data_IF_627747965286
#
_entry.id   IF_627747965286
#
_cell.length_a   1.000
_cell.length_b   1.000
_cell.length_c   1.000
_cell.angle_alpha   90.00
_cell.angle_beta   90.00
_cell.angle_gamma   90.00
#
_symmetry.space_group_name_H-M   'P 1'
#
loop_
_entity.id
_entity.type
_entity.pdbx_description
1 polymer ?
#
# COMPACT_ATOMS: atom_id res chain seq x y z
N UNK A 1 6.24 9.84 0.78
CA UNK A 1 5.85 8.23 0.27
C UNK A 1 5.19 7.60 1.12
N UNK A 2 4.68 6.29 1.35
CA UNK A 2 3.97 5.97 2.27
C UNK A 2 4.76 5.17 3.41
N UNK A 3 5.88 4.46 2.51
CA UNK A 3 6.69 4.13 3.15
C UNK A 3 7.73 5.22 4.59
N UNK A 4 7.79 6.22 3.89
CA UNK A 4 8.40 7.42 4.61
C UNK A 4 7.69 7.94 6.07
N UNK A 5 6.48 8.04 6.06
CA UNK A 5 5.31 7.77 6.90
C UNK A 5 5.39 6.24 7.73
N UNK A 6 5.56 5.34 7.32
CA UNK A 6 5.58 3.92 7.75
C UNK A 6 7.00 3.84 8.69
N UNK A 7 8.25 4.63 8.46
CA UNK A 7 9.27 4.51 8.70
C UNK A 7 9.23 5.31 9.88
N UNK A 8 8.41 7.02 9.50
CA UNK A 8 8.76 7.68 10.62
C UNK A 8 7.91 7.17 12.05
N UNK A 9 6.75 6.14 11.82
CA UNK A 9 5.79 6.38 12.77
C UNK A 9 6.53 4.92 13.34
N UNK A 10 7.23 3.94 12.73
CA UNK A 10 8.14 2.91 13.46
C UNK A 10 9.25 3.56 14.42
N UNK A 11 9.99 4.83 13.59
CA UNK A 11 11.04 5.69 14.45
C UNK A 11 10.22 5.95 15.92
N UNK A 12 9.62 6.60 15.81
CA UNK A 12 8.07 7.30 16.96
C UNK A 12 8.15 5.71 17.81
N UNK A 13 7.31 5.16 17.63
CA UNK A 13 7.83 3.61 18.19
C UNK A 13 8.41 3.04 19.24
N UNK A 14 9.59 3.24 18.44
CA UNK A 14 10.63 2.70 19.24
C UNK A 14 11.43 3.58 20.28
N UNK A 15 11.14 5.13 19.57
CA UNK A 15 11.77 6.10 20.60
C UNK A 15 10.60 6.51 21.53
N UNK A 16 9.72 6.17 22.13
CA UNK A 16 8.54 6.69 22.93
C UNK A 16 9.08 5.17 23.70
N UNK A 17 8.79 4.20 23.56
CA UNK A 17 9.46 2.90 24.23
C UNK A 17 11.24 2.89 25.14
N UNK A 18 12.20 3.99 24.42
CA UNK A 18 13.56 4.65 25.10
C UNK A 18 13.00 5.36 26.08
N UNK A 19 12.12 6.38 25.31
CA UNK A 19 12.13 7.64 26.12
C UNK A 19 11.47 7.53 27.21
N UNK A 20 10.10 6.12 27.32
CA UNK A 20 9.54 6.09 28.57
C UNK A 20 10.53 5.30 29.90
N UNK A 21 11.40 4.46 29.03
CA UNK A 21 12.57 4.14 30.20
C UNK A 21 13.24 5.48 30.89
N UNK A 22 13.56 6.15 30.12
CA UNK A 22 14.48 7.36 30.22
C UNK A 22 13.60 7.97 31.64
N UNK A 23 12.69 7.87 31.07
CA UNK A 23 11.64 8.89 32.03
C UNK A 23 11.13 8.19 33.14
N UNK A 24 11.09 7.05 33.45
CA UNK A 24 11.22 5.70 34.34
C UNK A 24 12.42 6.02 35.19
N UNK A 25 13.12 6.11 34.47
CA UNK A 25 14.92 6.09 35.09
C UNK A 25 15.17 7.37 35.47
N UNK A 26 14.80 8.46 35.52
CA UNK A 26 15.19 10.04 35.90
C UNK A 26 14.92 10.08 37.31
N UNK A 27 16.11 10.00 38.22
CA UNK A 27 15.81 10.65 39.68
C UNK A 27 16.09 12.33 40.12
N UNK A 28 14.76 12.40 39.94
CA UNK A 28 14.09 13.87 40.08
C UNK A 28 14.66 14.66 41.12
N UNK A 29 15.07 14.04 42.20
CA UNK A 29 15.97 14.73 42.63
C UNK A 29 17.66 15.15 42.52
N UNK A 30 18.15 14.79 41.47
CA UNK A 30 19.59 14.77 41.28
C UNK A 30 19.75 16.20 40.54
N UNK A 31 21.12 16.28 41.23
CA UNK A 31 21.15 17.65 40.66
C UNK A 31 21.03 18.30 39.58
N UNK A 32 21.18 17.27 38.21
CA UNK A 32 21.24 17.18 36.88
C UNK A 32 19.65 16.99 36.88
N UNK A 33 18.68 17.01 37.34
CA UNK A 33 17.42 16.42 37.11
C UNK A 33 16.56 16.88 36.39
N UNK A 34 16.78 18.99 36.11
CA UNK A 34 15.80 18.98 35.25
C UNK A 34 16.64 19.53 33.67
N UNK A 35 17.64 19.31 33.70
CA UNK A 35 18.58 18.78 32.21
C UNK A 35 17.91 18.09 31.57
N UNK A 36 17.82 16.94 32.45
CA UNK A 36 17.87 15.36 31.53
C UNK A 36 16.10 15.60 31.35
N UNK A 37 15.17 15.88 32.48
CA UNK A 37 13.93 16.26 31.57
C UNK A 37 13.84 17.21 30.33
N UNK A 38 14.57 18.73 30.59
CA UNK A 38 14.53 19.51 29.45
C UNK A 38 14.93 18.27 27.77
N UNK A 39 15.94 17.52 28.26
CA UNK A 39 16.35 16.48 27.07
C UNK A 39 15.18 15.63 26.81
N UNK A 40 14.20 14.79 27.67
CA UNK A 40 13.20 14.46 27.07
C UNK A 40 12.05 15.28 26.70
N UNK A 41 11.65 16.39 26.91
CA UNK A 41 10.94 16.94 25.88
C UNK A 41 11.34 17.31 25.22
N UNK A 42 12.39 17.43 25.01
CA UNK A 42 12.73 17.95 23.38
C UNK A 42 12.99 16.15 22.74
N UNK A 43 13.67 15.10 23.10
CA UNK A 43 13.01 14.15 22.50
C UNK A 43 11.93 13.92 22.02
N UNK A 44 10.91 14.00 22.69
CA UNK A 44 9.16 13.94 23.01
C UNK A 44 8.71 14.93 21.93
N UNK A 45 9.22 15.97 21.49
CA UNK A 45 8.88 17.33 20.36
C UNK A 45 9.34 15.90 18.96
N UNK A 46 10.51 15.66 19.49
CA UNK A 46 10.47 15.13 17.56
C UNK A 46 9.81 13.99 17.49
N UNK A 47 9.59 13.16 18.87
CA UNK A 47 8.69 11.98 17.80
C UNK A 47 7.22 12.58 17.88
N UNK A 48 6.69 13.50 18.39
CA UNK A 48 5.73 14.65 18.05
C UNK A 48 4.92 14.34 16.22
N UNK A 49 6.76 14.94 15.89
CA UNK A 49 6.90 15.66 14.41
C UNK A 49 6.91 14.05 13.42
N UNK A 50 7.43 13.38 13.59
CA UNK A 50 7.25 11.62 13.22
C UNK A 50 6.01 10.84 13.39
N UNK A 51 5.04 11.43 14.29
CA UNK A 51 3.42 11.32 14.47
C UNK A 51 2.76 11.78 13.40
N UNK A 52 3.11 12.96 13.16
CA UNK A 52 2.47 14.45 12.47
C UNK A 52 3.11 13.54 11.08
N UNK A 53 3.94 13.27 10.40
CA UNK A 53 4.73 12.96 9.84
C UNK A 53 3.80 11.41 9.15
N UNK A 54 3.50 10.88 9.70
CA UNK A 54 2.62 9.48 9.71
C UNK A 54 1.29 9.19 10.33
N UNK A 55 0.50 10.42 10.16
CA UNK A 55 -0.61 10.76 11.09
C UNK A 55 -2.00 10.22 9.86
N UNK A 56 -1.69 10.60 8.54
CA UNK A 56 -2.31 9.78 7.39
C UNK A 56 -2.83 8.26 7.71
N UNK A 57 -1.81 7.70 7.93
CA UNK A 57 -1.62 6.02 8.45
C UNK A 57 -2.60 5.91 9.48
N UNK A 58 -2.86 6.97 10.68
CA UNK A 58 -3.21 5.92 12.07
C UNK A 58 -4.99 5.77 11.81
N UNK A 59 -5.19 6.52 10.52
CA UNK A 59 -6.49 6.63 10.52
C UNK A 59 -7.66 6.99 11.10
N UNK A 60 -8.60 5.92 12.17
CA UNK A 60 -9.99 6.45 13.19
C UNK A 60 -8.89 6.67 14.61
N UNK A 61 -7.96 6.21 14.82
CA UNK A 61 -7.10 6.36 15.54
C UNK A 61 -5.86 7.72 15.72
N UNK A 62 -6.11 8.38 15.08
CA UNK A 62 -5.43 9.67 15.65
C UNK A 62 -5.46 10.76 16.09
N UNK A 63 -7.15 10.72 16.51
CA UNK A 63 -7.47 11.83 16.97
C UNK A 63 -7.16 11.24 18.89
N UNK A 64 -7.26 9.68 18.95
CA UNK A 64 -6.90 9.58 20.37
C UNK A 64 -4.93 9.79 20.56
N UNK A 65 -4.67 9.11 19.82
CA UNK A 65 -3.34 9.31 19.44
C UNK A 65 -2.86 10.99 19.95
N UNK A 66 -3.26 11.76 19.25
CA UNK A 66 -2.84 13.57 19.72
C UNK A 66 -3.53 13.88 20.59
N UNK A 67 -4.81 13.51 21.08
CA UNK A 67 -4.98 13.48 22.32
C UNK A 67 -4.16 13.09 23.78
N UNK A 68 -3.56 11.69 23.90
CA UNK A 68 -2.61 11.35 24.61
C UNK A 68 -0.97 11.61 24.33
N UNK A 69 -0.80 11.91 23.38
CA UNK A 69 0.68 12.78 23.30
C UNK A 69 0.40 14.63 23.30
N UNK A 70 -0.92 14.92 23.58
CA UNK A 70 -1.07 16.61 24.22
C UNK A 70 -0.81 16.45 25.57
N UNK A 71 -1.85 15.34 26.20
CA UNK A 71 -1.00 14.86 27.34
C UNK A 71 0.11 14.54 28.18
N UNK A 72 0.80 13.87 27.41
CA UNK A 72 1.98 13.27 27.97
C UNK A 72 2.61 14.91 27.90
N UNK A 73 2.74 15.47 26.70
CA UNK A 73 3.63 17.39 26.47
C UNK A 73 3.26 17.97 27.47
N UNK A 74 2.05 17.90 28.23
CA UNK A 74 1.48 18.75 29.36
C UNK A 74 1.87 17.82 30.22
N UNK A 75 2.01 17.16 31.04
CA UNK A 75 2.63 16.25 32.17
C UNK A 75 4.02 16.07 32.08
N UNK A 76 4.87 16.04 30.96
CA UNK A 76 6.10 16.82 30.69
C UNK A 76 6.70 18.20 31.39
N UNK A 77 5.79 18.47 30.49
CA UNK A 77 6.10 20.43 31.28
C UNK A 77 5.78 20.78 32.46
N UNK A 78 4.64 20.12 32.95
CA UNK A 78 4.71 20.44 34.33
C UNK A 78 5.34 19.80 35.14
N UNK A 79 6.17 18.53 34.97
CA UNK A 79 7.08 17.83 35.59
C UNK A 79 8.20 18.70 35.75
N UNK A 80 8.53 19.34 34.41
CA UNK A 80 10.07 20.44 34.58
C UNK A 80 9.74 21.31 35.29
N UNK A 81 8.72 21.97 35.84
CA UNK A 81 8.34 22.95 36.36
C UNK A 81 8.54 22.82 38.00
N UNK A 82 7.84 21.71 38.16
CA UNK A 82 7.72 20.56 39.83
C UNK A 82 9.47 20.41 39.93
N UNK A 83 9.97 19.92 39.37
CA UNK A 83 11.88 19.81 39.44
C UNK A 83 12.60 21.37 39.58
N UNK A 84 12.19 22.31 38.97
CA UNK A 84 12.59 23.23 39.22
C UNK A 84 11.91 24.75 40.25
N UNK A 85 11.03 24.02 40.67
CA UNK A 85 10.41 24.41 41.69
C UNK A 85 10.74 23.26 43.40
N UNK A 86 11.41 22.60 43.48
CA UNK A 86 12.03 21.27 44.05
C UNK A 86 11.20 20.74 45.04
N UNK A 87 9.88 20.75 43.84
CA UNK A 87 8.88 19.97 44.23
C UNK A 87 8.10 18.53 43.65
N UNK A 88 9.12 18.22 42.86
CA UNK A 88 8.73 16.99 41.90
C UNK A 88 8.01 16.08 42.10
N UNK A 89 6.93 15.86 41.40
CA UNK A 89 5.90 14.82 41.44
C UNK A 89 6.55 13.20 41.07
N UNK A 90 6.89 12.04 42.23
CA UNK A 90 7.14 10.70 41.41
C UNK A 90 5.86 10.08 40.97
N UNK A 91 5.00 10.50 41.49
CA UNK A 91 3.45 10.07 40.57
C UNK A 91 3.18 10.24 39.61
N UNK A 92 3.53 11.63 38.67
CA UNK A 92 3.59 12.24 37.74
C UNK A 92 4.51 11.75 36.42
N UNK A 93 5.80 11.71 36.98
CA UNK A 93 6.63 10.86 36.52
C UNK A 93 6.55 9.57 36.25
N UNK A 94 5.86 8.96 36.87
CA UNK A 94 5.29 7.30 36.75
C UNK A 94 4.61 7.31 35.54
N UNK A 95 2.95 8.07 35.85
CA UNK A 95 2.26 8.43 34.57
C UNK A 95 2.52 8.49 33.89
N UNK A 96 3.27 9.47 33.29
CA UNK A 96 3.73 9.99 31.86
C UNK A 96 4.79 9.25 31.31
N UNK A 97 5.62 7.94 32.50
CA UNK A 97 5.78 6.76 31.68
C UNK A 97 5.41 6.15 31.17
N UNK A 98 4.12 5.53 32.02
CA UNK A 98 3.19 4.54 31.94
C UNK A 98 1.91 5.31 30.11
N UNK A 99 2.21 6.24 30.11
CA UNK A 99 1.18 7.34 29.03
C UNK A 99 2.06 7.10 27.60
N UNK A 100 3.70 7.26 27.88
CA UNK A 100 4.49 6.79 26.43
C UNK A 100 3.73 5.59 26.42
N UNK A 101 4.21 4.38 26.98
CA UNK A 101 4.23 3.16 26.73
C UNK A 101 2.46 3.01 26.26
N UNK A 102 2.17 3.27 26.74
CA UNK A 102 0.21 3.60 25.96
C UNK A 102 0.40 4.28 24.68
N UNK A 103 1.02 5.44 24.26
CA UNK A 103 1.15 5.97 23.17
C UNK A 103 1.54 4.67 22.21
N UNK A 104 2.93 4.20 22.61
CA UNK A 104 3.64 3.32 21.81
C UNK A 104 2.95 2.11 21.48
N UNK A 105 2.33 1.76 22.26
CA UNK A 105 1.26 0.71 22.10
C UNK A 105 0.04 1.04 21.27
N UNK A 106 -0.58 2.15 21.34
CA UNK A 106 -1.68 2.39 19.99
C UNK A 106 -1.09 2.63 18.83
N UNK A 107 0.26 3.30 18.49
CA UNK A 107 0.45 3.64 17.19
C UNK A 107 0.88 2.11 16.57
N UNK A 108 1.59 1.26 17.53
CA UNK A 108 1.37 -0.18 17.05
C UNK A 108 0.29 -0.87 16.03
N UNK A 109 -0.50 -0.99 17.47
CA UNK A 109 -2.10 -1.07 16.94
C UNK A 109 -2.76 -0.46 15.84
N UNK A 110 -2.59 0.98 15.96
CA UNK A 110 -2.70 1.55 14.37
C UNK A 110 -2.03 1.25 13.05
N UNK A 111 -0.82 1.20 13.14
CA UNK A 111 -0.43 0.75 12.42
C UNK A 111 -0.45 -1.23 11.73
N UNK A 112 -0.82 -1.79 12.72
CA UNK A 112 -1.23 -2.72 12.68
C UNK A 112 -2.52 -3.17 11.55
N UNK A 113 -3.61 -2.16 12.07
CA UNK A 113 -4.83 -1.87 11.58
C UNK A 113 -4.83 -1.40 10.20
N UNK A 114 -4.40 -0.04 10.10
CA UNK A 114 -3.73 0.12 8.45
C UNK A 114 -2.94 -1.12 7.57
N UNK A 115 -1.85 -1.91 7.91
CA UNK A 115 -1.22 -2.63 6.78
C UNK A 115 -2.18 -4.03 6.80
N UNK A 116 -2.88 -4.42 7.94
CA UNK A 116 -4.34 -5.47 7.37
C UNK A 116 -5.03 -5.31 6.40
N UNK A 117 -5.94 -3.48 6.49
CA UNK A 117 -6.85 -2.91 5.73
C UNK A 117 -5.91 -2.55 4.56
N UNK A 118 -5.06 -2.68 4.42
CA UNK A 118 -4.18 -1.96 2.90
C UNK A 118 -4.09 -3.63 2.11
N UNK A 119 -3.70 -4.90 3.28
CA UNK A 119 -3.58 -5.90 2.10
C UNK A 119 -4.91 -6.64 1.77
N UNK A 120 -6.02 -6.33 2.97
CA UNK A 120 -7.32 -6.32 2.10
C UNK A 120 -7.79 -5.51 0.95
N UNK A 121 -7.36 -4.40 1.26
CA UNK A 121 -7.59 -3.62 -0.72
C UNK A 121 -6.83 -4.12 -1.54
N UNK A 122 -5.72 -4.33 -1.19
CA UNK A 122 -4.69 -5.03 -2.63
C UNK A 122 -5.28 -6.80 -2.87
N UNK A 123 -5.91 -7.21 -2.06
CA UNK A 123 -6.67 -8.72 -1.94
C UNK A 123 -7.68 -8.44 -2.93
N UNK A 124 -8.36 -7.64 -2.92
CA UNK A 124 -9.63 -7.41 -3.87
C UNK A 124 -9.28 -6.84 -5.39
N UNK A 125 -8.24 -5.68 -5.21
CA UNK A 125 -7.80 -5.23 -6.46
C UNK A 125 -7.24 -6.54 -7.11
N UNK A 126 -6.54 -7.33 -6.41
CA UNK A 126 -6.18 -8.32 -7.33
C UNK A 126 -6.87 -8.91 -7.86
N UNK A 127 -8.25 -9.72 -7.08
CA UNK A 127 -9.40 -10.52 -7.43
C UNK A 127 -9.36 -9.50 -8.77
N UNK A 128 -10.24 -8.26 -8.67
CA UNK A 128 -10.80 -7.96 -9.85
C UNK A 128 -10.23 -7.40 -11.09
N UNK A 129 -8.75 -7.61 -10.82
CA UNK A 129 -7.64 -7.40 -11.86
C UNK A 129 -7.71 -8.52 -12.66
N UNK A 130 -7.81 -9.96 -12.18
CA UNK A 130 -7.40 -11.00 -12.19
C UNK A 130 -8.52 -11.57 -13.21
N UNK A 131 -9.75 -11.39 -12.45
CA UNK A 131 -10.90 -11.48 -13.37
C UNK A 131 -11.26 -10.88 -14.65
N UNK A 132 -10.92 -9.42 -14.82
CA UNK A 132 -10.87 -9.03 -15.69
C UNK A 132 -9.88 -9.16 -16.83
N UNK A 133 -8.76 -9.74 -16.34
CA UNK A 133 -7.62 -9.94 -17.36
C UNK A 133 -8.21 -11.58 -17.92
N UNK A 134 -8.98 -11.73 -17.12
CA UNK A 134 -9.53 -13.50 -17.83
C UNK A 134 -10.98 -13.02 -18.40
N UNK A 135 -11.37 -12.32 -18.29
CA UNK A 135 -12.35 -12.00 -19.50
C UNK A 135 -11.87 -11.32 -20.77
N UNK A 136 -10.80 -10.46 -20.69
CA UNK A 136 -9.85 -10.30 -21.45
C UNK A 136 -9.56 -11.39 -22.82
N UNK A 137 -9.24 -11.91 -22.07
CA UNK A 137 -8.35 -13.12 -22.63
C UNK A 137 -9.86 -14.30 -23.28
N UNK A 138 -10.80 -14.30 -22.53
CA UNK A 138 -11.76 -14.66 -23.30
C UNK A 138 -11.91 -13.80 -24.53
N UNK A 139 -12.32 -12.71 -24.44
CA UNK A 139 -13.21 -12.08 -25.75
C UNK A 139 -11.95 -11.97 -26.90
N UNK A 140 -10.43 -12.29 -26.11
CA UNK A 140 -9.77 -12.58 -27.56
C UNK A 140 -9.99 -13.66 -28.23
N UNK A 141 -9.68 -14.88 -27.23
CA UNK A 141 -10.35 -16.03 -27.59
C UNK A 141 -11.57 -16.10 -28.66
N UNK A 142 -12.57 -15.88 -28.90
CA UNK A 142 -13.85 -15.48 -28.87
C UNK A 142 -13.59 -15.36 -30.56
N UNK A 143 -12.69 -13.37 -30.49
CA UNK A 143 -11.95 -13.26 -32.04
C UNK A 143 -11.34 -14.06 -32.29
N UNK A 144 -10.83 -14.92 -31.85
CA UNK A 144 -9.79 -15.89 -32.59
C UNK A 144 -10.40 -16.89 -33.20
N UNK A 145 -11.16 -17.45 -32.48
CA UNK A 145 -11.92 -18.51 -32.75
C UNK A 145 -13.30 -18.19 -34.23
N UNK A 146 -13.64 -17.23 -34.05
CA UNK A 146 -14.62 -16.75 -35.23
C UNK A 146 -14.07 -16.42 -36.56
N UNK A 147 -12.82 -16.70 -36.52
CA UNK A 147 -11.36 -16.23 -37.64
C UNK A 147 -11.03 -17.76 -38.43
N UNK A 148 -10.60 -18.81 -37.27
CA UNK A 148 -10.61 -20.12 -37.38
C UNK A 148 -11.79 -20.90 -38.09
N UNK A 149 -13.22 -20.56 -37.87
CA UNK A 149 -14.06 -21.21 -38.66
C UNK A 149 -14.70 -20.41 -39.82
N UNK A 150 -14.45 -21.47 -40.50
CA UNK A 150 -14.90 -21.17 -42.11
C UNK A 150 -16.39 -20.76 -42.55
N UNK A 151 -17.23 -20.57 -41.59
CA UNK A 151 -18.82 -20.14 -41.76
C UNK A 151 -18.78 -18.54 -41.37
N UNK A 152 -18.39 -17.98 -42.56
CA UNK A 152 -18.64 -16.60 -42.55
C UNK A 152 -19.81 -15.61 -42.46
N UNK A 153 -21.28 -16.51 -41.76
CA UNK A 153 -22.42 -15.45 -41.87
C UNK A 153 -22.40 -14.94 -40.60
N UNK A 154 -21.51 -14.81 -39.82
CA UNK A 154 -22.19 -14.94 -38.21
C UNK A 154 -21.03 -13.24 -37.64
N UNK A 155 -19.90 -13.28 -38.14
CA UNK A 155 -19.18 -12.06 -37.58
C UNK A 155 -18.57 -11.30 -38.59
N UNK A 156 -19.46 -10.10 -39.38
CA UNK A 156 -18.84 -9.00 -39.98
C UNK A 156 -17.43 -8.65 -39.89
N UNK A 157 -16.51 -8.12 -40.78
CA UNK A 157 -15.89 -7.32 -40.63
C UNK A 157 -15.92 -5.86 -39.25
N UNK A 158 -16.92 -5.31 -39.39
CA UNK A 158 -16.80 -4.26 -38.37
C UNK A 158 -17.59 -4.99 -37.34
N UNK A 159 -18.35 -5.84 -37.13
CA UNK A 159 -18.42 -6.33 -35.92
C UNK A 159 -16.81 -6.86 -35.02
N UNK A 160 -16.03 -7.35 -35.44
CA UNK A 160 -14.77 -7.81 -35.18
C UNK A 160 -13.85 -6.44 -35.18
N UNK A 161 -13.75 -5.62 -35.80
CA UNK A 161 -13.21 -4.38 -35.04
C UNK A 161 -14.01 -3.74 -34.21
N UNK A 162 -15.19 -3.50 -34.03
CA UNK A 162 -15.95 -2.49 -32.56
C UNK A 162 -15.73 -3.95 -31.15
N UNK A 163 -15.57 -5.12 -31.55
CA UNK A 163 -15.18 -6.26 -30.05
C UNK A 163 -13.56 -5.72 -30.06
N UNK A 164 -12.99 -5.68 -31.01
CA UNK A 164 -11.54 -5.17 -30.98
C UNK A 164 -11.40 -3.76 -29.74
N UNK A 165 -12.02 -2.70 -30.37
CA UNK A 165 -11.94 -1.53 -29.99
C UNK A 165 -12.73 -0.98 -28.48
N UNK A 166 -13.60 -2.40 -28.36
CA UNK A 166 -14.26 -2.27 -27.19
C UNK A 166 -12.79 -2.78 -26.12
N UNK A 167 -12.53 -4.07 -26.31
CA UNK A 167 -11.45 -5.03 -25.53
C UNK A 167 -9.88 -3.79 -25.41
N UNK A 168 -9.75 -3.06 -26.39
CA UNK A 168 -8.48 -2.29 -26.06
C UNK A 168 -9.07 -0.97 -25.09
N UNK A 169 -10.60 -0.39 -24.93
CA UNK A 169 -10.63 0.16 -23.99
C UNK A 169 -10.69 0.08 -22.53
N UNK A 170 -11.44 -1.90 -22.81
CA UNK A 170 -11.16 -2.17 -21.70
C UNK A 170 -9.97 -2.81 -20.84
N UNK A 171 -9.05 -2.73 -21.56
CA UNK A 171 -7.73 -3.24 -21.74
C UNK A 171 -7.29 -1.88 -20.82
N UNK A 172 -7.27 -0.44 -21.57
CA UNK A 172 -6.84 0.58 -21.04
C UNK A 172 -7.11 1.22 -19.64
N UNK A 173 -8.35 0.72 -19.17
CA UNK A 173 -8.57 0.42 -17.91
C UNK A 173 -7.98 -0.22 -16.33
N UNK A 174 -7.22 -1.72 -17.81
CA UNK A 174 -7.16 -2.58 -16.96
C UNK A 174 -5.32 -2.07 -16.50
N UNK A 175 -4.74 -1.71 -17.27
CA UNK A 175 -3.47 -1.02 -17.33
C UNK A 175 -2.97 -0.36 -16.23
N UNK A 176 -4.09 0.72 -16.18
CA UNK A 176 -3.59 1.95 -15.62
C UNK A 176 -3.99 1.20 -13.96
N UNK A 177 -4.56 0.32 -13.71
CA UNK A 177 -4.53 -0.26 -12.53
C UNK A 177 -3.45 -1.04 -12.04
N UNK A 178 -3.03 -1.82 -13.19
CA UNK A 178 -1.58 -2.77 -13.07
C UNK A 178 -0.35 -1.91 -12.85
N UNK A 179 -0.29 -0.44 -13.65
CA UNK A 179 0.85 0.11 -13.31
C UNK A 179 0.47 0.83 -11.90
N UNK A 180 -0.69 1.12 -11.80
CA UNK A 180 -0.97 1.70 -9.93
C UNK A 180 -0.19 0.61 -8.87
N UNK A 181 -0.40 -0.76 -9.09
CA UNK A 181 0.12 -1.74 -8.66
C UNK A 181 1.48 -2.24 -8.86
N UNK A 182 1.92 -2.32 -10.06
CA UNK A 182 2.95 -2.69 -10.16
C UNK A 182 4.07 -1.56 -8.96
N UNK A 183 3.55 -0.32 -9.42
CA UNK A 183 4.23 1.18 -8.70
C UNK A 183 4.43 0.70 -7.18
N UNK A 184 3.75 -0.27 -6.27
CA UNK A 184 4.19 -0.76 -5.12
C UNK A 184 4.57 -2.08 -4.82
N UNK A 185 4.78 -2.67 -6.11
CA UNK A 185 5.61 -4.21 -5.79
C UNK A 185 7.39 -4.43 -6.47
N UNK A 186 8.12 -3.67 -6.28
CA UNK A 186 9.10 -3.82 -7.10
C UNK A 186 9.61 -5.30 -7.14
N UNK A 187 9.35 -6.10 -7.12
CA UNK A 187 9.49 -7.36 -7.68
C UNK A 187 8.42 -7.86 -9.05
N UNK A 188 7.47 -7.21 -9.00
CA UNK A 188 6.17 -7.34 -9.92
C UNK A 188 5.97 -6.61 -10.76
N UNK A 189 6.83 -5.43 -10.99
CA UNK A 189 6.74 -3.97 -11.20
C UNK A 189 7.23 -4.37 -12.86
N UNK A 190 8.74 -4.77 -13.09
CA UNK A 190 9.54 -4.83 -14.42
C UNK A 190 8.54 -5.96 -14.93
N UNK A 191 8.03 -7.28 -14.63
CA UNK A 191 7.30 -8.39 -15.32
C UNK A 191 5.81 -7.11 -15.57
N UNK A 192 5.38 -7.01 -15.01
CA UNK A 192 3.95 -6.73 -15.91
C UNK A 192 4.35 -5.12 -16.25
N UNK A 193 5.19 -4.66 -16.22
CA UNK A 193 5.34 -3.20 -17.21
C UNK A 193 5.68 -4.01 -18.94
N UNK A 194 6.51 -4.86 -18.66
CA UNK A 194 7.44 -5.57 -19.80
C UNK A 194 5.80 -6.17 -20.57
N UNK A 195 4.88 -6.77 -19.95
CA UNK A 195 3.48 -7.56 -19.84
C UNK A 195 2.96 -6.67 -20.93
N UNK A 196 2.34 -5.61 -20.28
CA UNK A 196 1.77 -4.24 -21.10
C UNK A 196 2.40 -3.97 -21.82
N UNK A 197 3.82 -3.83 -21.94
CA UNK A 197 4.25 -3.44 -23.55
C UNK A 197 4.21 -3.71 -24.33
N UNK A 198 3.89 -5.35 -24.33
CA UNK A 198 4.35 -6.27 -25.59
C UNK A 198 2.57 -6.43 -25.60
N UNK A 199 1.75 -6.41 -24.71
CA UNK A 199 0.21 -6.42 -25.44
C UNK A 199 0.54 -5.35 -26.55
N UNK A 200 0.47 -4.10 -26.23
CA UNK A 200 0.53 -2.80 -26.61
C UNK A 200 0.84 -2.97 -27.74
N UNK A 201 2.00 -3.58 -27.83
CA UNK A 201 2.93 -3.84 -29.10
C UNK A 201 1.73 -4.92 -30.70
N UNK A 202 1.29 -5.66 -29.68
CA UNK A 202 0.66 -6.70 -30.63
C UNK A 202 -0.42 -5.81 -30.90
N UNK A 203 -1.39 -5.00 -29.78
CA UNK A 203 -2.34 -4.68 -30.38
C UNK A 203 -2.21 -3.70 -31.76
N UNK A 204 -1.14 -2.56 -31.45
CA UNK A 204 -1.08 -1.87 -32.58
C UNK A 204 -0.69 -2.73 -34.08
N UNK A 205 -0.08 -4.02 -33.74
CA UNK A 205 0.19 -4.78 -34.76
C UNK A 205 -1.01 -6.00 -35.59
N UNK A 206 -1.94 -6.01 -34.65
CA UNK A 206 -3.52 -6.66 -34.88
C UNK A 206 -4.37 -5.44 -35.67
N UNK A 207 -4.53 -4.08 -34.86
CA UNK A 207 -5.03 -3.09 -35.78
C UNK A 207 -4.61 -2.71 -37.23
N UNK A 208 -3.15 -3.20 -37.73
CA UNK A 208 -2.24 -2.78 -38.93
C UNK A 208 -2.85 -3.94 -40.01
N UNK A 209 -3.35 -5.00 -39.31
CA UNK A 209 -3.96 -6.16 -39.57
C UNK A 209 -5.02 -6.31 -40.43
N UNK A 210 -6.23 -5.49 -39.11
CA UNK A 210 -7.46 -5.41 -39.72
C UNK A 210 -7.10 -4.48 -41.29
N UNK A 211 -6.47 -3.12 -41.02
CA UNK A 211 -6.69 -2.53 -42.07
C UNK A 211 -5.94 -2.95 -43.38
N UNK A 212 -4.95 -3.71 -43.48
CA UNK A 212 -4.26 -4.53 -44.55
C UNK A 212 -5.62 -5.89 -45.00
N UNK A 213 -6.20 -6.09 -44.24
CA UNK A 213 -7.21 -7.14 -44.45
C UNK A 213 -6.46 -8.84 -44.08
N UNK A 214 -5.49 -8.96 -43.86
CA UNK A 214 -4.55 -9.98 -43.59
C UNK A 214 -5.04 -10.72 -42.26
N UNK A 215 -5.38 -11.84 -42.89
CA UNK A 215 -6.57 -12.48 -41.86
C UNK A 215 -5.18 -13.40 -40.66
N UNK A 216 -4.53 -13.99 -41.63
CA UNK A 216 -3.43 -15.34 -40.88
C UNK A 216 -2.65 -14.26 -39.99
N UNK A 217 -1.90 -12.64 -40.11
CA UNK A 217 -1.21 -12.23 -39.20
C UNK A 217 -2.03 -11.36 -37.89
N UNK A 218 -3.62 -11.19 -38.14
CA UNK A 218 -4.31 -10.91 -37.04
C UNK A 218 -4.38 -12.30 -36.23
N UNK A 219 -4.80 -13.68 -36.25
CA UNK A 219 -5.09 -14.54 -35.39
C UNK A 219 -3.57 -14.74 -35.29
N UNK A 220 -2.72 -14.43 -35.63
CA UNK A 220 -0.81 -14.88 -35.00
C UNK A 220 -0.69 -13.74 -33.56
N UNK A 221 -1.48 -12.37 -34.41
CA UNK A 221 -1.28 -11.21 -33.09
C UNK A 221 -2.11 -11.62 -31.97
N UNK A 222 -3.57 -12.11 -32.60
CA UNK A 222 -4.40 -12.08 -31.65
C UNK A 222 -4.34 -13.21 -30.78
N UNK A 223 -3.69 -14.43 -30.58
CA UNK A 223 -3.29 -15.45 -30.19
C UNK A 223 -2.04 -14.99 -29.31
N UNK A 224 -1.36 -13.92 -29.61
CA UNK A 224 0.01 -13.61 -28.93
C UNK A 224 -0.25 -12.24 -27.92
N UNK A 225 -1.63 -11.10 -28.19
CA UNK A 225 -2.13 -10.67 -26.77
C UNK A 225 -2.54 -11.99 -25.92
N UNK A 226 -3.47 -12.76 -26.18
CA UNK A 226 -3.91 -14.03 -25.21
C UNK A 226 -2.88 -14.59 -24.44
N UNK A 227 -1.65 -14.94 -24.95
CA UNK A 227 -0.59 -15.21 -24.12
C UNK A 227 -0.12 -14.59 -23.37
N UNK A 228 0.61 -12.66 -23.80
CA UNK A 228 0.48 -11.81 -22.44
C UNK A 228 -0.37 -12.01 -21.39
N UNK A 229 -1.33 -11.48 -21.72
CA UNK A 229 -2.53 -11.10 -20.42
C UNK A 229 -2.33 -11.96 -19.82
N UNK A 230 -2.83 -13.68 -20.20
CA UNK A 230 -2.26 -15.11 -19.31
C UNK A 230 -1.15 -14.67 -18.64
N UNK A 231 0.21 -14.34 -18.95
CA UNK A 231 0.91 -13.94 -18.51
C UNK A 231 0.70 -13.59 -17.32
N UNK A 232 -0.15 -12.55 -17.22
CA UNK A 232 -0.04 -11.26 -16.39
C UNK A 232 -0.94 -11.92 -14.92
N UNK A 233 -2.14 -12.63 -15.85
CA UNK A 233 -2.92 -13.04 -14.99
C UNK A 233 -2.22 -14.25 -14.18
N UNK A 234 -1.51 -14.98 -14.05
CA UNK A 234 -0.20 -15.94 -13.50
C UNK A 234 0.37 -15.07 -12.80
N UNK A 235 0.83 -14.03 -12.76
CA UNK A 235 2.13 -12.90 -11.92
C UNK A 235 0.98 -12.83 -10.77
N UNK A 236 -0.42 -12.06 -11.22
CA UNK A 236 -1.15 -11.53 -10.38
C UNK A 236 -2.09 -12.83 -9.56
N UNK A 237 -2.41 -14.33 -9.84
CA UNK A 237 -2.37 -14.81 -8.86
C UNK A 237 -1.06 -15.37 -8.18
N UNK A 238 -0.39 -15.35 -8.32
CA UNK A 238 0.97 -15.51 -7.53
C UNK A 238 1.01 -14.59 -6.49
N UNK A 239 0.72 -13.08 -6.68
CA UNK A 239 0.31 -11.85 -5.85
C UNK A 239 -0.65 -12.27 -4.85
N UNK A 240 -1.64 -12.99 -5.61
CA UNK A 240 -3.03 -13.01 -4.78
C UNK A 240 -2.79 -14.06 -3.57
N UNK A 241 -2.03 -15.20 -4.21
CA UNK A 241 -1.96 -16.50 -2.96
C UNK A 241 -0.88 -15.73 -1.79
N UNK A 242 0.41 -14.61 -2.05
CA UNK A 242 1.20 -14.63 -1.18
C UNK A 242 0.59 -13.82 -0.18
N UNK A 243 -0.25 -12.59 -1.15
CA UNK A 243 -1.24 -11.86 -0.06
C UNK A 243 -2.02 -12.32 0.87
N UNK A 244 -3.08 -13.64 0.55
CA UNK A 244 -3.90 -14.50 1.08
C UNK A 244 -2.87 -15.19 2.25
N UNK A 245 -1.70 -15.74 2.41
CA UNK A 245 -0.70 -16.30 3.35
C UNK A 245 -0.42 -15.10 3.89
N UNK A 246 0.06 -14.26 3.77
CA UNK A 246 0.25 -12.85 4.45
C UNK A 246 -0.94 -12.62 5.91
N UNK A 247 -2.43 -12.76 5.04
CA UNK A 247 -3.57 -12.35 5.85
C UNK A 247 -3.92 -13.37 6.79
N UNK A 248 -3.65 -14.84 6.62
CA UNK A 248 -3.66 -16.05 7.37
C UNK A 248 -2.72 -16.35 8.70
N UNK A 249 -1.70 -15.55 7.79
CA UNK A 249 -0.74 -15.27 9.08
C UNK A 249 -0.34 -14.75 10.08
N UNK A 250 -1.31 -13.47 9.98
CA UNK A 250 -1.28 -12.47 11.03
C UNK A 250 -2.60 -12.86 11.74
N UNK A 251 -3.29 -13.75 11.66
CA UNK A 251 -4.37 -14.44 12.75
C UNK A 251 -4.02 -15.49 13.69
#
# INVERSE_FOLDING_TARGET
SQLMKENALKDAIEALDQLSKEEEALDVNAEDALLKQDEINEKFDDIKKDIEEGKELLGEESEAIEQLSEEIDSDLQELSNEIQQGEPSKSRKSNTSQKMKELSSMLSMAMKSAKQKQLEMDLATLQQLLENLVDLSLIEEDLFLSNASSNIGVYTKERKVRNQALWNKNFDAVKDTLMALASRSPTAQKPIIDGILRIEKRQEQLDKSFERGSQANWATQAQGVMMEVNEIALLLDEALQNVQMNLSGQM
#
